data_IF_243096307957
#
_entry.id   IF_243096307957
#
_cell.length_a   1.000
_cell.length_b   1.000
_cell.length_c   1.000
_cell.angle_alpha   90.00
_cell.angle_beta   90.00
_cell.angle_gamma   90.00
#
_symmetry.space_group_name_H-M   'P 1'
#
loop_
_entity.id
_entity.type
_entity.pdbx_description
1 polymer ?
#
# COMPACT_ATOMS: atom_id res chain seq x y z
N UNK A 1 -23.24 -1.14 -8.34
CA UNK A 1 -22.69 -2.61 -7.62
C UNK A 1 -21.75 -1.86 -6.42
N UNK A 2 -21.58 -2.27 -5.61
CA UNK A 2 -20.50 -2.25 -4.31
C UNK A 2 -20.02 -3.01 -4.06
N UNK A 3 -18.65 -3.01 -5.06
CA UNK A 3 -17.59 -3.92 -5.32
C UNK A 3 -17.12 -3.76 -3.78
N UNK A 4 -17.55 -4.18 -2.80
CA UNK A 4 -16.90 -4.61 -1.78
C UNK A 4 -15.66 -5.79 -2.11
N UNK A 5 -14.54 -5.37 -1.00
CA UNK A 5 -13.60 -6.43 -1.19
C UNK A 5 -13.71 -7.82 -0.80
N UNK A 6 -14.19 -8.73 -1.28
CA UNK A 6 -14.48 -9.99 -0.98
C UNK A 6 -13.11 -11.08 -0.70
N UNK A 7 -13.16 -12.06 0.02
CA UNK A 7 -12.15 -13.03 0.50
C UNK A 7 -11.56 -13.23 -1.05
N UNK A 8 -12.59 -13.14 -2.07
CA UNK A 8 -11.95 -14.28 -3.16
C UNK A 8 -11.30 -13.08 -4.08
N UNK A 9 -11.19 -11.98 -3.72
CA UNK A 9 -10.62 -10.84 -4.46
C UNK A 9 -8.85 -10.54 -3.67
N UNK A 10 -9.16 -10.79 -2.46
CA UNK A 10 -7.86 -10.49 -1.60
C UNK A 10 -6.74 -11.68 -1.59
N UNK A 11 -7.28 -13.09 -1.81
CA UNK A 11 -6.65 -14.49 -2.39
C UNK A 11 -6.05 -13.96 -3.66
N UNK A 12 -6.74 -13.86 -4.71
CA UNK A 12 -6.39 -13.67 -6.18
C UNK A 12 -5.27 -12.64 -6.35
N UNK A 13 -5.38 -11.07 -5.39
CA UNK A 13 -4.11 -10.42 -5.75
C UNK A 13 -2.93 -11.17 -4.41
N UNK A 14 -3.21 -11.80 -3.50
CA UNK A 14 -1.71 -12.67 -2.96
C UNK A 14 -1.71 -13.37 -3.66
N UNK A 15 -2.26 -14.25 -4.10
CA UNK A 15 -1.59 -15.21 -5.25
C UNK A 15 -0.83 -14.65 -6.50
N UNK A 16 -1.40 -13.81 -6.65
CA UNK A 16 -0.17 -12.96 -7.99
C UNK A 16 0.88 -12.06 -7.53
N UNK A 17 0.65 -11.36 -6.16
CA UNK A 17 2.25 -11.08 -5.12
C UNK A 17 3.02 -12.17 -5.21
N UNK A 18 2.76 -13.40 -4.64
CA UNK A 18 3.55 -14.33 -4.25
C UNK A 18 3.84 -14.96 -5.66
N UNK A 19 3.17 -15.28 -6.87
CA UNK A 19 3.50 -15.96 -8.21
C UNK A 19 4.97 -14.44 -8.71
N UNK A 20 4.41 -13.60 -8.35
CA UNK A 20 5.74 -12.68 -9.34
C UNK A 20 7.00 -12.07 -8.09
N UNK A 21 6.90 -12.66 -6.94
CA UNK A 21 7.69 -12.63 -5.43
C UNK A 21 7.71 -11.28 -5.20
N UNK A 22 6.78 -10.37 -5.60
CA UNK A 22 6.49 -9.34 -4.75
C UNK A 22 6.32 -9.02 -3.12
N UNK A 23 6.72 -8.13 -2.11
CA UNK A 23 6.81 -8.66 -1.24
C UNK A 23 5.74 -7.08 -0.68
N UNK A 24 4.77 -7.02 0.05
CA UNK A 24 4.04 -5.82 0.81
C UNK A 24 4.56 -5.86 2.38
N UNK A 25 4.75 -4.40 1.89
CA UNK A 25 5.77 -3.56 3.40
C UNK A 25 4.10 -2.90 3.90
N UNK A 26 3.93 -2.49 3.53
CA UNK A 26 2.27 -1.54 4.18
C UNK A 26 1.11 -2.40 3.21
N UNK A 27 -0.34 -2.52 4.09
CA UNK A 27 -1.70 -2.40 3.19
C UNK A 27 -2.38 -1.65 4.50
N UNK A 28 -3.32 -1.23 3.66
CA UNK A 28 -4.44 -0.27 3.70
C UNK A 28 -5.29 -1.08 2.66
N UNK A 29 -6.56 -1.01 4.02
CA UNK A 29 -7.54 -2.04 3.01
C UNK A 29 -8.98 -1.05 3.88
N UNK A 30 -10.06 -0.75 3.39
CA UNK A 30 -11.48 -0.03 3.07
C UNK A 30 -12.17 -1.68 2.80
N UNK A 31 -13.57 -1.17 3.30
CA UNK A 31 -14.57 -1.41 2.42
C UNK A 31 -14.76 -1.89 0.95
N UNK A 32 -13.96 -1.31 0.26
CA UNK A 32 -14.24 -1.09 -0.70
C UNK A 32 -12.66 -0.59 -1.91
N UNK A 33 -11.46 -0.86 -1.49
CA UNK A 33 -10.50 0.17 -1.91
C UNK A 33 -9.53 -0.99 -0.97
N UNK A 34 -8.43 -1.44 -1.99
CA UNK A 34 -7.15 -1.93 -1.25
C UNK A 34 -5.89 -1.32 -1.94
N UNK A 35 -5.35 -0.66 -0.96
CA UNK A 35 -3.73 0.02 -1.20
C UNK A 35 -2.56 -1.03 -0.57
N UNK A 36 -1.24 -1.06 -1.38
CA UNK A 36 -0.30 -1.40 -1.29
C UNK A 36 0.61 -0.88 -1.48
N UNK A 37 1.47 -0.46 -0.13
CA UNK A 37 2.83 -0.43 -0.72
C UNK A 37 4.02 -1.89 -0.80
N UNK A 38 4.39 -1.65 -1.91
CA UNK A 38 5.56 -3.23 -2.00
C UNK A 38 6.62 -2.89 -2.40
N UNK A 39 7.61 -3.77 -2.30
CA UNK A 39 8.95 -4.37 -2.37
C UNK A 39 9.05 -5.35 -3.51
N UNK A 40 9.42 -4.35 -4.79
CA UNK A 40 9.76 -5.83 -5.77
C UNK A 40 11.21 -6.07 -5.74
N UNK A 41 11.89 -6.66 -5.74
CA UNK A 41 13.29 -6.96 -5.29
C UNK A 41 13.68 -7.47 -7.04
N UNK A 42 12.59 -7.70 -7.97
CA UNK A 42 12.77 -8.80 -9.27
C UNK A 42 12.93 -8.27 -10.52
N UNK A 43 11.99 -6.76 -9.93
CA UNK A 43 11.06 -5.78 -11.59
C UNK A 43 10.33 -7.22 -12.09
N UNK A 44 9.57 -7.56 -11.06
CA UNK A 44 8.15 -8.27 -11.68
C UNK A 44 6.65 -7.14 -11.54
N UNK A 45 6.85 -5.72 -10.80
CA UNK A 45 5.71 -4.71 -10.79
C UNK A 45 4.90 -5.12 -11.97
N UNK A 46 5.46 -4.68 -13.09
CA UNK A 46 4.59 -4.52 -14.08
C UNK A 46 3.37 -5.95 -14.54
N UNK A 47 4.25 -6.73 -14.19
CA UNK A 47 3.76 -8.06 -14.72
C UNK A 47 2.27 -7.79 -13.80
N UNK A 48 2.26 -7.79 -12.49
CA UNK A 48 1.44 -7.75 -10.93
C UNK A 48 0.37 -6.65 -11.69
N UNK A 49 0.85 -5.40 -12.03
CA UNK A 49 -0.05 -4.32 -12.09
C UNK A 49 -0.97 -4.72 -13.73
N UNK A 50 -0.42 -5.55 -14.40
CA UNK A 50 -0.96 -5.97 -15.63
C UNK A 50 -2.00 -7.07 -15.51
N UNK A 51 -1.93 -7.88 -14.67
CA UNK A 51 -2.58 -8.92 -13.74
C UNK A 51 -3.71 -8.55 -12.78
N UNK A 52 -3.81 -7.85 -12.27
CA UNK A 52 -4.54 -6.70 -11.71
C UNK A 52 -5.51 -5.65 -12.38
N UNK A 53 -5.22 -5.35 -13.20
CA UNK A 53 -6.18 -4.53 -14.19
C UNK A 53 -7.26 -5.39 -15.16
N UNK A 54 -6.81 -6.36 -14.90
CA UNK A 54 -7.88 -7.18 -15.67
C UNK A 54 -8.83 -7.62 -15.07
N UNK A 55 -8.53 -7.30 -13.38
CA UNK A 55 -9.63 -7.61 -12.77
C UNK A 55 -10.49 -6.21 -11.76
N UNK A 56 -9.35 -5.21 -12.06
CA UNK A 56 -9.38 -4.20 -10.60
C UNK A 56 -9.31 -3.37 -11.45
N UNK A 57 -9.72 -1.64 -11.29
CA UNK A 57 -9.37 -0.27 -11.22
C UNK A 57 -8.38 -0.45 -10.72
N UNK A 58 -7.04 -0.35 -11.39
CA UNK A 58 -5.68 -0.14 -10.50
C UNK A 58 -4.86 0.74 -11.14
N UNK A 59 -4.12 1.85 -10.49
CA UNK A 59 -3.27 2.68 -10.76
C UNK A 59 -2.12 2.02 -9.89
N UNK A 60 -0.69 2.54 -10.03
CA UNK A 60 0.34 2.35 -10.14
C UNK A 60 1.76 3.60 -9.44
N UNK A 61 2.02 4.00 -8.47
CA UNK A 61 3.27 5.15 -8.35
C UNK A 61 4.31 4.05 -8.21
N UNK A 62 4.95 4.28 -9.04
CA UNK A 62 6.46 4.36 -8.91
C UNK A 62 6.94 5.01 -8.24
N UNK A 63 8.77 4.66 -7.43
CA UNK A 63 9.21 5.44 -6.71
C UNK A 63 8.84 5.70 -5.61
N UNK A 64 8.22 4.85 -4.78
CA UNK A 64 7.84 5.48 -3.07
C UNK A 64 8.72 5.19 -2.03
N UNK A 65 8.41 5.58 -1.01
CA UNK A 65 9.25 5.43 0.39
C UNK A 65 8.47 5.10 1.48
N UNK A 66 8.62 4.07 2.13
CA UNK A 66 7.83 4.04 3.56
C UNK A 66 8.61 4.47 4.62
N UNK A 67 7.85 5.38 5.18
CA UNK A 67 8.76 6.08 6.78
C UNK A 67 8.06 5.47 8.04
N UNK A 68 8.38 4.76 8.56
CA UNK A 68 7.92 4.73 10.35
C UNK A 68 7.96 5.31 11.16
N UNK A 69 7.62 5.86 12.00
CA UNK A 69 7.83 6.89 13.17
C UNK A 69 7.17 5.98 14.50
N UNK A 70 8.07 5.58 15.25
CA UNK A 70 7.57 5.08 16.79
C UNK A 70 7.30 5.90 18.06
N UNK A 71 6.48 5.45 19.05
CA UNK A 71 6.42 5.97 20.39
C UNK A 71 5.98 7.85 19.36
N UNK A 72 5.11 8.12 18.78
CA UNK A 72 4.79 9.40 18.06
C UNK A 72 3.84 9.44 19.80
N UNK A 73 4.49 10.76 19.90
CA UNK A 73 3.78 11.88 21.37
C UNK A 73 2.37 12.60 20.19
N UNK A 74 1.45 12.53 20.57
CA UNK A 74 -0.01 13.15 20.06
C UNK A 74 -0.39 14.85 19.45
N UNK A 75 1.31 15.41 20.15
CA UNK A 75 1.54 16.81 20.14
C UNK A 75 2.30 17.31 19.04
N UNK A 76 2.93 16.59 18.01
CA UNK A 76 3.89 16.57 17.03
C UNK A 76 4.20 16.11 15.95
N UNK A 77 2.73 15.49 15.31
CA UNK A 77 2.60 15.01 14.69
C UNK A 77 2.85 15.37 13.11
N UNK A 78 2.52 16.54 13.39
CA UNK A 78 2.44 17.86 12.07
C UNK A 78 4.20 18.20 10.83
N UNK A 79 5.40 18.20 12.06
CA UNK A 79 6.44 18.27 11.40
C UNK A 79 7.22 16.72 10.93
N UNK A 80 6.19 15.98 10.62
CA UNK A 80 6.56 14.30 9.78
C UNK A 80 5.99 14.96 8.17
N UNK A 81 4.90 15.37 8.15
CA UNK A 81 4.50 15.68 7.02
C UNK A 81 5.15 17.66 5.94
N UNK A 82 5.75 18.26 6.65
CA UNK A 82 6.32 19.39 6.62
C UNK A 82 6.88 18.77 4.90
N UNK A 83 6.56 19.38 3.54
CA UNK A 83 7.26 18.94 2.32
C UNK A 83 7.58 17.83 1.89
N UNK A 84 5.86 17.03 2.50
CA UNK A 84 6.41 15.81 1.27
C UNK A 84 4.96 15.62 1.23
N UNK A 85 5.13 14.59 -0.49
CA UNK A 85 3.59 13.79 -0.55
C UNK A 85 3.65 13.02 -0.26
N UNK A 86 2.24 12.80 0.63
CA UNK A 86 2.40 11.72 1.09
C UNK A 86 0.89 11.07 0.57
N UNK A 87 1.01 10.07 0.30
CA UNK A 87 0.50 9.00 -0.52
C UNK A 87 -0.33 7.85 0.70
N UNK A 88 -0.16 7.32 1.41
CA UNK A 88 -0.47 6.62 2.35
C UNK A 88 -0.29 7.24 3.92
N UNK A 89 -1.39 6.97 4.33
CA UNK A 89 -1.03 7.10 6.23
C UNK A 89 -1.60 6.39 7.01
N UNK A 90 -0.91 5.63 8.14
CA UNK A 90 -1.51 4.65 9.30
C UNK A 90 -0.87 4.99 10.21
N UNK A 91 -1.79 5.40 11.16
CA UNK A 91 -2.14 5.06 12.44
C UNK A 91 -2.02 4.40 13.30
N UNK A 92 -1.60 3.78 14.05
CA UNK A 92 -1.99 2.40 15.02
C UNK A 92 -0.76 2.85 16.53
N UNK A 93 -1.85 2.56 17.44
CA UNK A 93 -1.13 2.56 18.58
C UNK A 93 -0.31 4.25 18.35
N UNK A 94 1.34 3.52 18.83
CA UNK A 94 2.15 4.96 18.99
C UNK A 94 2.98 5.03 17.53
N UNK A 95 2.38 3.88 16.79
CA UNK A 95 3.25 4.26 15.42
C UNK A 95 2.41 4.73 14.41
N UNK A 96 3.14 5.70 13.77
CA UNK A 96 2.76 6.64 12.01
C UNK A 96 3.76 6.06 11.23
N UNK A 97 2.57 5.29 9.92
CA UNK A 97 3.30 5.13 9.21
C UNK A 97 3.03 5.77 7.85
N UNK A 98 4.32 6.06 6.88
CA UNK A 98 3.80 6.97 5.27
C UNK A 98 4.16 6.38 4.58
N UNK A 99 3.76 6.23 3.78
CA UNK A 99 4.53 6.09 1.85
C UNK A 99 4.09 7.56 1.38
N UNK A 100 5.46 8.30 1.27
CA UNK A 100 5.65 9.27 0.40
C UNK A 100 6.38 8.56 -0.40
N UNK A 101 6.31 10.21 -1.94
CA UNK A 101 7.03 10.37 -3.04
C UNK A 101 7.57 11.52 -2.97
#
# INVERSE_FOLDING_TARGET
>A
DFSFIAEDHLSFIFGELSRQKIKITLMQNSAISLALCLEDKFGNIEKLVTALQAKFKTEHTADVSLFTVRHVQSVNTEKYYKGRNVLIEQIAASTLQMVIQ
#
